data_IF_198302544627
#
_entry.id   IF_198302544627
#
_cell.length_a   1.000
_cell.length_b   1.000
_cell.length_c   1.000
_cell.angle_alpha   90.00
_cell.angle_beta   90.00
_cell.angle_gamma   90.00
#
_symmetry.space_group_name_H-M   'P 1'
#
loop_
_entity.id
_entity.type
_entity.pdbx_description
1 polymer ?
#
# COMPACT_ATOMS: atom_id res chain seq x y z
N UNK A 1 -2.72 -7.62 11.80
CA UNK A 1 -4.10 -8.31 12.15
C UNK A 1 -4.04 -8.18 13.47
N UNK A 2 -5.51 -8.55 13.57
CA UNK A 2 -5.81 -8.42 15.19
C UNK A 2 -5.50 -9.92 15.73
N UNK A 3 -5.71 -10.45 17.17
CA UNK A 3 -5.29 -11.16 18.03
C UNK A 3 -6.34 -12.14 17.98
N UNK A 4 -6.56 -13.58 18.29
CA UNK A 4 -7.68 -14.39 18.41
C UNK A 4 -8.88 -13.91 17.89
N UNK A 5 -9.84 -13.73 18.40
CA UNK A 5 -10.87 -13.24 17.80
C UNK A 5 -11.36 -12.42 17.57
N UNK A 6 -9.87 -11.47 16.99
CA UNK A 6 -9.87 -10.52 15.87
C UNK A 6 -9.04 -10.97 14.63
N UNK A 7 -8.58 -12.02 14.54
CA UNK A 7 -8.17 -12.69 13.94
C UNK A 7 -8.54 -12.32 12.23
N UNK A 8 -9.55 -11.83 11.76
CA UNK A 8 -10.77 -11.36 10.85
C UNK A 8 -10.37 -9.65 10.61
N UNK A 9 -9.84 -9.20 11.54
CA UNK A 9 -9.65 -7.56 11.57
C UNK A 9 -8.08 -6.86 11.47
N UNK A 10 -8.21 -6.03 10.25
CA UNK A 10 -7.03 -5.18 9.82
C UNK A 10 -7.33 -3.60 10.74
N UNK A 11 -6.06 -3.20 11.49
CA UNK A 11 -6.22 -2.68 12.45
C UNK A 11 -5.10 -1.61 11.78
N UNK A 12 -5.19 0.14 11.54
CA UNK A 12 -3.97 0.92 11.17
C UNK A 12 -3.28 1.20 12.76
N UNK A 13 -2.22 0.77 11.96
CA UNK A 13 -1.02 1.93 13.21
C UNK A 13 -0.54 2.71 12.91
N UNK A 14 0.82 3.12 13.79
CA UNK A 14 1.49 3.89 13.66
C UNK A 14 0.73 5.80 12.99
N UNK A 15 0.72 6.84 13.54
CA UNK A 15 -0.22 7.99 13.24
C UNK A 15 1.30 8.64 13.23
N UNK A 16 2.67 8.57 13.63
CA UNK A 16 4.06 9.27 13.28
C UNK A 16 4.19 9.73 12.84
N UNK A 17 3.64 9.81 11.48
CA UNK A 17 4.02 10.53 10.51
C UNK A 17 2.04 11.24 9.96
N UNK A 18 1.26 10.75 10.27
CA UNK A 18 0.03 11.45 9.89
C UNK A 18 0.11 13.08 10.12
N UNK A 19 -0.49 13.81 9.49
CA UNK A 19 -0.73 15.53 9.10
C UNK A 19 -2.34 15.00 8.86
N UNK A 20 -2.92 16.54 9.37
CA UNK A 20 -4.43 17.01 9.10
C UNK A 20 -4.24 17.54 8.35
N UNK A 21 -5.28 17.11 7.08
CA UNK A 21 -5.50 17.57 5.35
C UNK A 21 -6.46 18.22 5.38
N UNK A 22 -6.78 18.42 6.75
CA UNK A 22 -7.71 19.39 6.38
C UNK A 22 -7.94 20.73 7.51
N UNK A 23 -8.60 22.19 7.48
CA UNK A 23 -8.39 23.20 8.72
C UNK A 23 -9.71 22.90 9.98
N UNK A 24 -9.81 23.72 10.66
CA UNK A 24 -10.58 23.29 11.91
C UNK A 24 -12.21 23.51 11.06
N UNK A 25 -12.24 24.45 9.90
CA UNK A 25 -13.13 24.83 9.51
C UNK A 25 -13.63 23.74 8.26
N UNK A 26 -12.92 22.50 7.72
CA UNK A 26 -13.34 21.38 7.08
C UNK A 26 -12.92 22.06 5.38
N UNK A 27 -11.86 22.59 5.31
CA UNK A 27 -11.32 23.32 4.21
C UNK A 27 -9.99 22.61 3.68
N UNK A 28 -10.04 22.55 2.56
CA UNK A 28 -8.95 21.43 2.60
C UNK A 28 -7.46 22.31 2.78
N UNK A 29 -5.92 21.63 3.44
CA UNK A 29 -4.88 22.71 3.34
C UNK A 29 -4.22 22.81 1.61
N UNK A 30 -3.63 24.09 1.33
CA UNK A 30 -3.28 24.51 0.34
C UNK A 30 -2.22 23.49 -0.65
N UNK A 31 -2.68 23.55 -1.61
CA UNK A 31 -0.99 22.92 -2.77
C UNK A 31 0.13 23.59 -2.22
N UNK A 32 1.46 22.58 -1.92
CA UNK A 32 2.63 22.96 -1.56
C UNK A 32 3.56 22.21 -2.18
N UNK A 33 4.19 22.15 -3.02
CA UNK A 33 5.76 21.68 -3.44
C UNK A 33 7.01 21.64 -2.89
N UNK A 34 7.92 21.36 -2.92
CA UNK A 34 9.37 21.31 -2.64
C UNK A 34 9.43 20.58 -0.95
N UNK A 35 8.58 19.55 -0.69
CA UNK A 35 8.39 19.14 0.33
C UNK A 35 10.02 17.93 0.42
N UNK A 36 10.29 16.98 1.37
CA UNK A 36 11.33 16.30 1.41
C UNK A 36 10.39 14.82 1.06
N UNK A 37 10.94 13.79 0.93
CA UNK A 37 9.92 12.25 1.02
C UNK A 37 9.95 12.08 2.50
N UNK A 38 8.33 11.72 2.63
CA UNK A 38 8.59 11.26 4.08
C UNK A 38 7.81 9.78 4.10
N UNK A 39 8.28 8.88 4.89
CA UNK A 39 7.79 7.35 4.96
C UNK A 39 8.16 6.58 3.84
N UNK A 40 7.95 5.61 3.93
CA UNK A 40 8.26 4.09 2.99
C UNK A 40 8.66 4.57 1.36
N UNK A 41 9.62 4.74 1.07
CA UNK A 41 10.02 5.21 -0.52
C UNK A 41 9.16 4.25 -1.21
N UNK A 42 8.79 2.96 -1.19
CA UNK A 42 7.99 1.70 -1.64
C UNK A 42 7.07 2.02 -2.41
N UNK A 43 6.90 2.73 -1.28
CA UNK A 43 4.73 2.76 -1.16
C UNK A 43 4.56 3.89 -1.27
N UNK A 44 5.42 4.68 -0.50
CA UNK A 44 5.25 6.27 -1.16
C UNK A 44 4.20 6.57 -2.76
N UNK A 45 3.42 7.53 -2.87
CA UNK A 45 2.95 8.13 -4.25
C UNK A 45 3.72 8.60 -5.34
N UNK A 46 3.54 8.60 -6.57
CA UNK A 46 4.33 9.38 -7.30
C UNK A 46 4.19 11.25 -7.03
N UNK A 47 3.54 11.47 -6.48
CA UNK A 47 3.52 13.19 -5.70
C UNK A 47 4.69 12.97 -4.26
N UNK A 48 4.54 12.04 -3.89
CA UNK A 48 5.16 12.58 -2.91
C UNK A 48 6.65 12.45 -3.43
N UNK A 49 7.09 11.53 -4.13
CA UNK A 49 8.77 11.46 -4.97
C UNK A 49 8.78 13.04 -5.90
N UNK A 50 7.75 13.80 -6.32
CA UNK A 50 8.32 14.52 -7.12
C UNK A 50 8.02 16.16 -5.99
N UNK A 51 7.60 16.03 -5.03
CA UNK A 51 7.99 16.61 -3.37
C UNK A 51 6.63 17.52 -3.32
N UNK A 52 5.26 16.97 -3.97
CA UNK A 52 4.03 17.28 -3.78
C UNK A 52 3.74 17.13 -2.22
N UNK A 53 3.15 17.88 -1.34
CA UNK A 53 2.33 17.96 -0.40
C UNK A 53 1.39 16.69 -0.20
N UNK A 54 1.06 15.83 0.62
CA UNK A 54 0.56 14.66 0.60
C UNK A 54 -1.09 15.29 1.41
N UNK A 55 -2.01 14.12 0.37
CA UNK A 55 -3.38 14.50 0.58
C UNK A 55 -3.84 12.87 0.29
N UNK A 56 -5.17 13.17 0.53
CA UNK A 56 -6.44 11.57 0.56
C UNK A 56 -5.79 10.99 -0.72
N UNK A 57 -5.67 11.23 -1.72
CA UNK A 57 -4.97 10.86 -2.87
C UNK A 57 -3.91 9.61 -2.43
N UNK A 58 -2.99 10.14 -2.24
CA UNK A 58 -1.27 9.65 -1.97
C UNK A 58 -1.63 8.80 -0.91
N UNK A 59 -2.57 8.60 -0.09
CA UNK A 59 -3.06 7.56 0.58
C UNK A 59 -3.66 6.48 -0.08
N UNK A 60 -4.42 6.59 -0.82
CA UNK A 60 -5.01 5.77 -1.67
C UNK A 60 -3.93 4.96 -2.48
N UNK A 61 -3.52 5.82 -3.51
CA UNK A 61 -2.27 5.42 -4.73
C UNK A 61 -1.43 4.73 -3.67
N UNK A 62 -0.65 4.74 -2.67
CA UNK A 62 -0.24 4.02 -1.20
C UNK A 62 -0.91 2.71 -1.19
N UNK A 63 -2.18 2.86 -0.89
CA UNK A 63 -2.56 0.74 -0.57
C UNK A 63 -2.64 0.40 -2.02
N UNK A 64 -3.20 1.17 -2.99
CA UNK A 64 -2.50 -0.01 -4.58
C UNK A 64 -1.19 -0.21 -4.44
N UNK A 65 -0.34 0.43 -4.56
CA UNK A 65 1.05 -0.54 -4.28
C UNK A 65 0.78 -1.19 -3.42
N UNK A 66 0.62 -1.04 -2.58
CA UNK A 66 0.64 -2.66 -1.20
C UNK A 66 -0.50 -3.42 -1.56
N UNK A 67 -1.41 -3.43 -2.00
CA UNK A 67 -2.58 -4.71 -2.65
C UNK A 67 -1.62 -5.10 -3.84
N UNK A 68 -1.02 -4.61 -4.67
CA UNK A 68 -0.15 -5.04 -5.85
C UNK A 68 1.24 -5.93 -5.68
N UNK A 69 1.84 -5.19 -4.37
CA UNK A 69 2.39 -5.90 -3.70
C UNK A 69 2.44 -7.27 -3.51
N UNK A 70 1.34 -7.07 -2.52
CA UNK A 70 0.92 -8.70 -2.12
C UNK A 70 0.07 -9.55 -2.79
N UNK A 71 0.06 -9.19 -4.23
CA UNK A 71 -0.53 -9.82 -5.10
C UNK A 71 0.44 -10.54 -6.15
N UNK A 72 1.01 -9.64 -6.61
CA UNK A 72 2.32 -10.02 -7.49
C UNK A 72 3.72 -10.17 -7.09
N UNK A 73 3.81 -10.11 -5.73
CA UNK A 73 4.98 -10.24 -4.75
C UNK A 73 6.43 -8.75 -5.50
N UNK A 74 6.00 -8.20 -5.93
CA UNK A 74 7.16 -7.35 -6.22
C UNK A 74 6.65 -6.02 -7.09
N UNK A 75 7.24 -4.94 -7.33
CA UNK A 75 6.66 -4.09 -7.66
C UNK A 75 8.48 -3.54 -8.60
N UNK A 76 7.86 -2.88 -9.78
CA UNK A 76 9.26 -2.37 -10.70
C UNK A 76 9.90 -1.59 -10.23
N UNK A 77 9.93 -0.67 -9.36
CA UNK A 77 11.07 -0.27 -8.06
C UNK A 77 11.59 -0.52 -7.18
N UNK A 78 11.90 -1.91 -7.17
CA UNK A 78 12.34 -2.61 -6.22
C UNK A 78 13.80 -3.34 -6.76
N UNK A 79 14.67 -3.72 -5.94
CA UNK A 79 16.24 -4.22 -5.93
C UNK A 79 17.02 -3.08 -6.91
N UNK A 80 16.61 -1.60 -7.07
CA UNK A 80 17.19 -0.71 -7.78
C UNK A 80 18.83 -0.68 -7.36
N UNK A 81 19.99 -0.39 -7.80
CA UNK A 81 21.05 -0.81 -7.14
C UNK A 81 21.29 0.87 -7.40
N UNK A 82 22.18 1.88 -6.35
CA UNK A 82 22.24 2.75 -6.29
C UNK A 82 23.49 3.26 -5.76
N UNK A 83 24.85 4.13 -5.69
CA UNK A 83 25.56 4.34 -4.64
C UNK A 83 25.49 4.84 -3.79
N UNK A 84 24.54 5.68 -3.84
CA UNK A 84 23.66 6.86 -2.70
C UNK A 84 22.66 6.55 -2.44
N UNK A 85 22.22 7.47 -1.06
CA UNK A 85 20.86 7.22 -1.21
C UNK A 85 19.97 7.78 -1.73
N UNK A 86 20.30 9.24 -2.23
CA UNK A 86 19.62 9.99 -3.46
C UNK A 86 18.95 9.58 -5.00
N UNK A 87 20.52 8.94 -5.24
CA UNK A 87 20.52 7.98 -6.49
C UNK A 87 19.46 6.94 -6.18
N UNK A 88 19.38 6.65 -4.84
CA UNK A 88 18.18 5.42 -5.01
C UNK A 88 16.90 6.22 -5.18
N UNK A 89 16.78 6.65 -4.18
CA UNK A 89 15.51 7.89 -4.66
C UNK A 89 15.13 8.12 -5.90
N UNK A 90 16.19 8.84 -6.71
CA UNK A 90 16.42 9.37 -7.72
C UNK A 90 15.74 7.75 -8.62
N UNK A 91 16.20 7.23 -8.32
CA UNK A 91 15.84 5.96 -9.65
C UNK A 91 14.39 5.11 -9.03
N UNK A 92 13.97 5.11 -8.13
CA UNK A 92 12.74 5.11 -7.53
C UNK A 92 11.57 5.73 -8.26
N UNK A 93 11.91 7.10 -7.82
CA UNK A 93 11.00 8.57 -8.35
C UNK A 93 10.66 7.95 -10.09
N UNK A 94 12.03 7.74 -10.81
CA UNK A 94 12.03 7.54 -12.35
C UNK A 94 11.47 6.05 -12.64
N UNK A 95 11.40 5.01 -11.89
CA UNK A 95 10.68 3.72 -11.96
C UNK A 95 9.20 4.43 -11.64
N UNK A 96 8.70 5.08 -10.82
CA UNK A 96 7.65 5.08 -10.76
C UNK A 96 6.54 6.09 -11.77
N UNK A 97 7.61 7.15 -11.87
CA UNK A 97 6.71 7.69 -13.00
C UNK A 97 6.48 7.19 -14.54
N UNK A 98 7.78 6.55 -14.82
CA UNK A 98 7.77 6.32 -16.09
C UNK A 98 7.48 4.82 -16.25
N UNK A 99 6.75 4.01 -15.38
CA UNK A 99 5.79 2.61 -15.26
C UNK A 99 4.25 3.16 -15.55
N UNK A 100 4.30 2.85 -17.31
CA UNK A 100 2.94 2.79 -17.27
C UNK A 100 1.80 2.08 -16.43
N UNK A 101 0.86 2.16 -16.19
CA UNK A 101 -0.19 1.94 -15.28
C UNK A 101 -0.59 -0.30 -16.13
N UNK A 102 -0.55 -0.05 -17.11
CA UNK A 102 -0.71 -1.46 -18.09
C UNK A 102 0.52 -2.64 -17.26
N UNK A 103 1.83 -1.96 -17.72
CA UNK A 103 2.82 -2.44 -16.91
C UNK A 103 3.05 -2.99 -15.77
N UNK A 104 2.60 -1.78 -14.76
CA UNK A 104 2.70 -1.64 -13.27
C UNK A 104 1.91 -3.24 -12.58
N UNK A 105 0.13 -3.27 -13.27
CA UNK A 105 -0.94 -4.12 -13.31
C UNK A 105 -0.41 -5.36 -13.97
N UNK A 106 0.21 -5.40 -15.01
CA UNK A 106 0.04 -6.90 -16.18
C UNK A 106 0.30 -8.04 -14.64
N UNK A 107 -0.25 -8.53 -15.32
CA UNK A 107 -0.97 -10.17 -14.28
C UNK A 107 -1.57 -10.01 -13.40
N UNK A 108 -2.25 -8.67 -12.93
CA UNK A 108 -3.80 -8.39 -12.02
C UNK A 108 -4.67 -8.70 -12.84
N UNK A 109 -5.46 -8.54 -12.19
CA UNK A 109 -7.26 -8.28 -12.49
C UNK A 109 -7.60 -6.98 -12.99
N UNK A 110 -8.07 -6.58 -14.22
CA UNK A 110 -8.49 -5.09 -14.47
C UNK A 110 -8.86 -4.15 -13.49
N UNK A 111 -9.75 -4.86 -12.43
CA UNK A 111 -9.86 -3.74 -11.26
C UNK A 111 -8.88 -3.11 -10.61
N UNK A 112 -7.46 -3.65 -10.63
CA UNK A 112 -6.39 -3.09 -9.80
C UNK A 112 -5.75 -1.87 -10.96
N UNK A 113 -5.62 -1.78 -12.24
CA UNK A 113 -5.60 -0.92 -13.28
C UNK A 113 -6.55 -0.06 -12.95
N UNK A 114 -8.07 -0.32 -13.26
CA UNK A 114 -8.86 0.53 -12.75
C UNK A 114 -8.87 1.70 -11.51
N UNK A 115 -8.59 1.08 -10.29
CA UNK A 115 -8.17 1.03 -9.18
C UNK A 115 -6.92 2.40 -8.79
N UNK A 116 -6.13 1.77 -9.87
CA UNK A 116 -4.81 2.80 -10.15
C UNK A 116 -5.03 4.04 -10.98
N UNK A 117 -5.18 3.73 -12.29
CA UNK A 117 -6.22 5.28 -12.97
C UNK A 117 -7.02 5.77 -12.53
N UNK A 118 -8.08 5.00 -10.81
CA UNK A 118 -8.73 5.96 -10.07
C UNK A 118 -7.57 7.18 -9.16
N UNK A 119 -7.13 6.65 -8.30
CA UNK A 119 -5.73 7.05 -7.74
C UNK A 119 -5.07 8.24 -8.66
N UNK A 120 -4.38 8.30 -9.48
CA UNK A 120 -3.26 8.93 -10.54
C UNK A 120 -4.20 10.24 -10.78
N UNK A 121 -5.62 10.28 -11.25
CA UNK A 121 -6.20 10.94 -11.75
C UNK A 121 -7.03 11.92 -11.05
N UNK A 122 -6.77 11.47 -10.05
CA UNK A 122 -7.28 12.62 -8.81
C UNK A 122 -7.07 13.81 -7.93
N UNK A 123 -7.70 14.82 -8.10
CA UNK A 123 -7.23 16.63 -8.07
C UNK A 123 -6.28 16.33 -6.54
N UNK A 124 -6.11 17.42 -5.80
CA UNK A 124 -5.27 17.03 -4.76
C UNK A 124 -5.76 17.35 -3.45
N UNK A 125 -7.07 18.27 -4.14
CA UNK A 125 -8.47 18.58 -3.00
C UNK A 125 -9.51 17.72 -3.32
N UNK A 126 -9.62 16.79 -4.15
CA UNK A 126 -10.97 15.85 -4.16
C UNK A 126 -11.07 15.11 -3.50
N UNK A 127 -12.53 15.07 -2.97
CA UNK A 127 -13.37 14.14 -1.40
C UNK A 127 -13.29 13.05 -2.74
N UNK A 128 -12.72 11.60 -2.23
CA UNK A 128 -12.83 10.09 -2.91
C UNK A 128 -13.83 9.62 -2.40
N UNK A 129 -14.31 8.92 -3.40
CA UNK A 129 -14.91 7.81 -3.70
C UNK A 129 -14.92 6.74 -3.33
N UNK A 130 -14.45 6.63 -2.07
CA UNK A 130 -14.22 5.60 -1.12
C UNK A 130 -15.27 4.10 -1.31
N UNK A 131 -16.62 4.26 -1.66
CA UNK A 131 -17.42 3.44 -2.18
C UNK A 131 -17.21 3.32 -3.42
N UNK A 132 -16.67 3.66 -4.74
CA UNK A 132 -16.55 3.13 -5.51
C UNK A 132 -15.56 2.38 -5.85
N UNK A 133 -14.29 2.60 -5.14
CA UNK A 133 -13.05 1.54 -5.15
C UNK A 133 -13.42 0.63 -4.22
N UNK A 134 -13.92 0.31 -3.11
CA UNK A 134 -14.32 -1.23 -2.43
C UNK A 134 -15.41 -1.44 -3.43
N UNK A 135 -16.53 -1.43 -4.05
CA UNK A 135 -16.97 -1.98 -5.02
C UNK A 135 -16.51 -2.39 -6.34
N UNK A 136 -14.98 -1.80 -6.60
CA UNK A 136 -15.01 -2.83 -7.72
C UNK A 136 -13.89 -4.12 -7.52
N UNK A 137 -13.36 -3.96 -6.25
CA UNK A 137 -13.10 -4.79 -5.27
C UNK A 137 -13.58 -5.98 -5.11
N UNK A 138 -14.86 -5.27 -4.26
CA UNK A 138 -15.95 -6.55 -4.02
C UNK A 138 -16.35 -7.40 -5.76
N UNK A 139 -16.71 -6.48 -6.05
CA UNK A 139 -16.91 -6.89 -7.81
C UNK A 139 -16.20 -8.11 -7.63
N UNK A 140 -14.70 -8.07 -7.66
CA UNK A 140 -13.86 -9.03 -8.76
C UNK A 140 -13.76 -10.00 -7.62
N UNK A 141 -14.09 -10.06 -5.67
CA UNK A 141 -13.80 -10.83 -4.84
C UNK A 141 -15.31 -12.00 -5.47
N UNK A 142 -16.25 -11.17 -5.54
CA UNK A 142 -18.05 -12.12 -6.35
C UNK A 142 -17.41 -12.88 -7.54
N UNK A 143 -16.43 -12.28 -8.82
CA UNK A 143 -16.56 -12.61 -9.94
C UNK A 143 -15.27 -13.85 -9.80
N UNK A 144 -14.47 -13.79 -9.03
CA UNK A 144 -13.53 -15.02 -8.43
C UNK A 144 -14.32 -16.17 -7.88
N UNK A 145 -15.63 -16.48 -7.46
CA UNK A 145 -16.31 -17.01 -6.88
C UNK A 145 -15.92 -17.26 -5.47
N UNK A 146 -15.55 -16.12 -4.96
CA UNK A 146 -15.36 -16.23 -3.46
C UNK A 146 -16.97 -15.59 -2.38
N UNK A 147 -16.81 -16.62 -1.43
CA UNK A 147 -18.68 -15.86 -0.64
C UNK A 147 -17.79 -16.21 0.93
N UNK A 148 -16.65 -15.89 0.93
CA UNK A 148 -16.33 -16.15 2.72
C UNK A 148 -15.31 -14.96 3.06
N UNK A 149 -16.31 -13.67 3.49
CA UNK A 149 -15.36 -12.28 3.17
C UNK A 149 -14.33 -12.57 4.58
N UNK A 150 -14.33 -13.11 5.21
CA UNK A 150 -13.58 -13.12 7.04
C UNK A 150 -12.90 -14.28 6.88
N UNK A 151 -12.27 -15.20 5.86
CA UNK A 151 -11.65 -16.52 5.74
C UNK A 151 -10.34 -15.73 5.32
N UNK A 152 -9.16 -15.77 6.32
CA UNK A 152 -8.18 -15.16 5.12
C UNK A 152 -6.95 -16.30 5.17
N UNK A 153 -6.00 -16.36 4.50
CA UNK A 153 -4.66 -17.24 4.65
C UNK A 153 -4.31 -17.69 6.16
N UNK A 154 -4.12 -16.87 6.82
CA UNK A 154 -4.14 -17.22 8.14
C UNK A 154 -4.63 -17.84 9.02
N UNK A 155 -5.83 -17.76 8.90
CA UNK A 155 -7.16 -17.81 9.20
C UNK A 155 -7.40 -19.25 9.19
N UNK A 156 -7.26 -20.02 7.96
CA UNK A 156 -7.82 -21.00 7.60
C UNK A 156 -7.82 -22.27 8.75
N UNK A 157 -6.51 -22.24 9.13
CA UNK A 157 -6.19 -23.47 10.34
C UNK A 157 -7.10 -23.44 10.93
N UNK A 158 -8.09 -22.42 11.67
CA UNK A 158 -8.80 -22.19 12.43
C UNK A 158 -10.46 -22.83 12.05
N UNK A 159 -10.36 -22.08 10.73
CA UNK A 159 -12.23 -22.93 10.20
C UNK A 159 -11.86 -23.88 9.46
N UNK A 160 -11.49 -24.51 8.87
CA UNK A 160 -10.71 -25.91 8.66
C UNK A 160 -9.89 -26.54 8.97
N UNK A 161 -9.29 -26.90 10.19
CA UNK A 161 -8.34 -27.63 10.95
C UNK A 161 -7.84 -29.02 9.89
N UNK A 162 -9.04 -29.94 9.26
CA UNK A 162 -8.64 -31.08 8.74
C UNK A 162 -8.53 -30.43 7.05
N UNK A 163 -8.18 -29.70 6.85
CA UNK A 163 -7.73 -28.92 5.10
C UNK A 163 -6.10 -28.62 5.09
N UNK A 164 -5.49 -29.33 4.32
CA UNK A 164 -4.33 -29.13 4.43
C UNK A 164 -3.86 -27.99 3.47
N UNK A 165 -2.95 -27.15 4.08
CA UNK A 165 -2.26 -26.55 2.74
C UNK A 165 -2.79 -26.02 1.05
N UNK A 166 -2.24 -27.18 0.77
CA UNK A 166 -2.13 -28.08 -0.44
C UNK A 166 -3.67 -28.26 -0.84
N UNK A 167 -4.74 -28.50 -0.50
CA UNK A 167 -6.21 -28.71 -0.50
C UNK A 167 -6.73 -27.42 -1.32
N UNK A 168 -6.04 -26.18 0.16
CA UNK A 168 -6.53 -24.72 0.05
C UNK A 168 -6.11 -24.41 -1.36
N UNK A 169 -4.83 -24.50 -1.75
CA UNK A 169 -3.98 -23.93 -2.71
C UNK A 169 -4.84 -24.89 -3.89
N UNK A 170 -5.19 -25.72 -4.24
CA UNK A 170 -6.01 -26.40 -5.07
C UNK A 170 -7.25 -25.95 -5.64
N UNK A 171 -8.23 -25.48 -4.08
CA UNK A 171 -9.81 -24.74 -4.31
C UNK A 171 -9.53 -23.46 -4.67
N UNK A 172 -8.46 -22.80 -4.46
CA UNK A 172 -8.26 -21.23 -4.83
C UNK A 172 -7.63 -21.32 -6.41
N UNK A 173 -7.11 -22.44 -6.86
CA UNK A 173 -6.48 -22.38 -8.09
C UNK A 173 -7.09 -23.34 -9.43
N UNK A 174 -8.37 -23.62 -8.84
CA UNK A 174 -8.83 -24.33 -9.54
C UNK A 174 -10.59 -23.43 -10.05
N UNK A 175 -10.31 -22.16 -10.92
CA UNK A 175 -10.76 -22.17 -12.45
C UNK A 175 -10.39 -21.40 -13.53
N UNK A 176 -8.74 -21.68 -13.67
CA UNK A 176 -7.92 -21.35 -14.92
C UNK A 176 -7.11 -22.60 -15.59
N UNK A 177 -7.76 -23.60 -15.98
CA UNK A 177 -7.11 -24.63 -16.81
C UNK A 177 -7.72 -25.38 -17.57
N UNK A 178 -8.55 -24.51 -18.39
CA UNK A 178 -8.14 -25.62 -20.00
C UNK A 178 -7.38 -24.49 -20.37
N UNK A 179 -6.05 -24.92 -21.42
CA UNK A 179 -5.16 -24.57 -22.07
C UNK A 179 -4.52 -23.05 -21.42
N UNK A 180 -3.13 -23.69 -20.95
CA UNK A 180 -1.65 -23.38 -21.56
C UNK A 180 -1.02 -24.33 -20.32
N UNK A 181 -0.27 -25.42 -20.94
CA UNK A 181 0.60 -26.09 -20.43
C UNK A 181 2.06 -25.18 -20.96
N UNK A 182 2.86 -25.41 -19.81
CA UNK A 182 4.17 -24.87 -19.68
C UNK A 182 4.99 -23.88 -19.38
N UNK A 183 6.12 -23.69 -18.68
CA UNK A 183 6.21 -22.86 -17.47
C UNK A 183 5.86 -22.01 -16.39
N UNK A 184 5.97 -23.22 -15.45
CA UNK A 184 5.86 -22.20 -14.06
C UNK A 184 6.60 -23.51 -13.24
N UNK A 185 7.79 -23.92 -13.47
CA UNK A 185 8.50 -24.17 -12.27
C UNK A 185 9.28 -23.82 -11.37
N UNK A 186 8.65 -24.18 -9.84
CA UNK A 186 9.23 -23.81 -8.79
C UNK A 186 9.48 -22.44 -7.83
N UNK A 187 8.22 -22.48 -7.20
CA UNK A 187 7.89 -21.23 -6.53
C UNK A 187 8.38 -21.55 -4.74
N UNK A 188 9.48 -22.66 -4.31
CA UNK A 188 9.64 -23.00 -2.88
C UNK A 188 10.84 -22.65 -2.34
N UNK A 189 11.40 -21.29 -3.00
CA UNK A 189 12.55 -20.91 -2.77
C UNK A 189 13.26 -19.51 -2.29
N UNK A 190 12.00 -18.93 -2.17
CA UNK A 190 12.51 -16.88 -2.45
C UNK A 190 12.04 -16.40 -1.27
N UNK A 191 12.26 -16.93 -0.22
CA UNK A 191 11.98 -16.06 0.77
C UNK A 191 13.11 -15.71 1.37
N UNK A 192 13.64 -14.61 0.58
CA UNK A 192 15.46 -13.75 1.01
C UNK A 192 14.66 -13.04 2.16
N UNK A 193 15.62 -13.02 3.33
CA UNK A 193 15.36 -12.30 4.71
C UNK A 193 15.04 -11.09 5.13
N UNK A 194 13.89 -10.46 4.69
CA UNK A 194 13.28 -9.17 4.80
C UNK A 194 14.12 -8.61 5.97
N UNK A 195 15.29 -8.20 6.14
CA UNK A 195 16.00 -7.46 7.17
C UNK A 195 16.74 -5.78 7.07
N UNK A 196 16.00 -5.26 5.93
CA UNK A 196 16.85 -4.21 5.66
C UNK A 196 15.72 -3.49 4.63
N UNK A 197 14.57 -3.52 5.11
CA UNK A 197 13.76 -2.19 5.11
C UNK A 197 13.39 -1.12 6.47
N UNK A 198 14.42 -0.47 6.40
CA UNK A 198 14.64 0.98 7.61
C UNK A 198 13.42 1.85 7.32
N UNK A 199 12.75 1.70 8.50
CA UNK A 199 11.61 2.86 9.15
C UNK A 199 12.81 3.61 9.33
N UNK A 200 13.01 4.89 8.44
CA UNK A 200 13.73 5.70 8.48
C UNK A 200 12.67 7.39 9.14
N UNK A 201 12.62 7.11 10.44
CA UNK A 201 12.40 8.99 11.15
C UNK A 201 12.96 9.85 9.92
N UNK A 202 12.68 11.59 10.43
CA UNK A 202 13.38 11.96 9.87
C UNK A 202 14.37 13.10 11.44
N UNK A 203 15.62 12.87 10.79
CA UNK A 203 16.15 13.26 12.26
C UNK A 203 15.62 15.32 12.59
N UNK A 204 15.66 15.39 13.50
CA UNK A 204 15.77 16.73 14.00
C UNK A 204 15.50 17.86 13.30
N UNK A 205 13.99 18.30 13.70
CA UNK A 205 13.89 19.71 14.01
C UNK A 205 13.68 20.23 15.40
N UNK A 206 14.36 20.52 15.91
CA UNK A 206 14.40 21.33 17.30
C UNK A 206 13.10 21.90 17.09
N UNK A 207 12.05 21.77 17.80
CA UNK A 207 11.08 22.67 18.07
C UNK A 207 11.23 22.57 19.48
N UNK A 208 11.98 23.55 20.27
CA UNK A 208 12.25 23.99 21.65
C UNK A 208 10.49 24.08 21.94
N UNK A 209 10.12 23.41 23.29
CA UNK A 209 9.16 23.66 24.26
C UNK A 209 9.59 25.15 24.84
N UNK A 210 9.33 26.45 24.48
CA UNK A 210 9.21 27.30 25.43
C UNK A 210 8.68 27.62 27.00
N UNK A 211 9.26 26.82 27.75
CA UNK A 211 9.06 27.03 29.19
C UNK A 211 8.13 28.32 29.76
N UNK A 212 7.31 28.48 29.72
CA UNK A 212 5.91 29.87 30.41
C UNK A 212 6.53 29.72 31.79
N UNK A 213 7.38 30.65 32.77
CA UNK A 213 7.41 30.67 34.13
C UNK A 213 5.70 30.80 34.74
N UNK A 214 5.75 29.25 35.45
CA UNK A 214 4.43 29.25 36.27
C UNK A 214 4.82 30.38 37.91
N UNK A 215 4.03 31.92 37.62
CA UNK A 215 3.91 32.96 38.60
C UNK A 215 2.94 32.14 39.64
N UNK A 216 3.62 31.64 40.98
CA UNK A 216 3.17 31.82 41.92
C UNK A 216 2.51 33.23 42.25
N UNK A 217 1.28 33.76 42.74
CA UNK A 217 0.64 33.92 43.26
C UNK A 217 -0.62 34.50 43.82
N UNK A 218 -1.14 33.61 45.14
CA UNK A 218 -1.94 34.15 46.44
C UNK A 218 -3.68 34.10 45.54
#
# INVERSE_FOLDING_TARGET
MGLEDNASTLYLIDYGLAKKWSTTSGEHIPYKDGKSLTGTARYASANTHLGIEQSRRDDLEGAGYVLLYLLLGELPWQGLRAKTKEEKYKKIKEAKVNTPLEELTQGAPKEFFDFMVYCRNMEFSEDPDYSYLRRILKELYVKCGFENEFIFDWTIQRYHPSMTQTQLQRQLGQDSSNERSDEFGSLENRYPNSSEDELFQPEGNEFAPESLPFSQNQ
#
